data_IF_366685457373
#
_entry.id   IF_366685457373
#
_cell.length_a   1.000
_cell.length_b   1.000
_cell.length_c   1.000
_cell.angle_alpha   90.00
_cell.angle_beta   90.00
_cell.angle_gamma   90.00
#
_symmetry.space_group_name_H-M   'P 1'
#
loop_
_entity.id
_entity.type
_entity.pdbx_description
1 polymer ?
#
# COMPACT_ATOMS: atom_id res chain seq x y z
N UNK A 1 2.44 -15.55 -6.01
CA UNK A 1 1.43 -15.58 -4.76
C UNK A 1 1.15 -14.05 -4.16
N UNK A 2 0.12 -13.97 -3.33
CA UNK A 2 -0.30 -12.42 -2.79
C UNK A 2 0.51 -11.84 -1.75
N UNK A 3 0.92 -11.30 -2.03
CA UNK A 3 1.66 -10.44 -0.24
C UNK A 3 0.87 -9.18 -0.16
N UNK A 4 1.21 -8.51 0.84
CA UNK A 4 0.96 -7.19 2.07
C UNK A 4 1.53 -6.40 1.71
N UNK A 5 1.30 -5.29 1.25
CA UNK A 5 1.89 -3.92 0.43
C UNK A 5 1.76 -2.95 1.36
N UNK A 6 2.33 -1.67 1.47
CA UNK A 6 2.57 -0.69 2.32
C UNK A 6 2.96 0.52 0.82
N UNK A 7 1.81 1.15 0.65
CA UNK A 7 2.95 2.54 -0.30
C UNK A 7 2.17 3.99 0.15
N UNK A 8 3.49 4.20 0.29
CA UNK A 8 3.46 5.55 0.97
C UNK A 8 3.69 6.84 -0.32
N UNK A 9 2.82 7.58 -0.32
CA UNK A 9 2.97 8.78 -1.73
C UNK A 9 2.59 9.88 -1.05
N UNK A 10 3.35 10.86 -1.35
CA UNK A 10 3.00 12.54 -1.36
C UNK A 10 1.99 12.76 -2.64
N UNK A 11 0.84 13.38 -2.17
CA UNK A 11 0.06 14.23 -2.66
C UNK A 11 -0.01 15.89 -2.60
N UNK A 12 -0.94 16.54 -3.23
CA UNK A 12 -1.13 17.68 -3.08
C UNK A 12 -1.62 18.57 -1.70
N UNK A 13 -2.11 17.56 -0.37
CA UNK A 13 -2.97 17.26 0.56
C UNK A 13 -1.93 16.82 1.43
N UNK A 14 -0.28 16.53 1.23
CA UNK A 14 0.53 15.58 2.04
C UNK A 14 0.57 14.25 1.92
N UNK A 15 1.12 14.17 2.89
CA UNK A 15 1.43 12.14 2.83
C UNK A 15 0.19 11.57 2.87
N UNK A 16 0.38 10.26 2.39
CA UNK A 16 -0.83 9.38 2.26
C UNK A 16 -0.06 8.31 1.93
N UNK A 17 -0.86 7.42 3.15
CA UNK A 17 -0.92 5.89 2.88
C UNK A 17 -1.77 5.10 2.19
N UNK A 18 -1.56 3.91 1.25
CA UNK A 18 -2.48 2.92 1.16
C UNK A 18 -1.53 1.62 1.26
N UNK A 19 -2.52 0.18 1.38
CA UNK A 19 -2.37 -0.36 2.22
C UNK A 19 -2.75 -1.51 0.80
N UNK A 20 -2.02 -2.69 0.27
CA UNK A 20 -2.70 -3.40 -0.47
C UNK A 20 -2.32 -5.09 -0.33
N UNK A 21 -3.42 -5.98 -0.96
CA UNK A 21 -3.12 -7.24 -1.01
C UNK A 21 -3.26 -7.67 -2.07
N UNK A 22 -1.88 -7.86 -2.88
CA UNK A 22 -1.67 -8.79 -4.11
C UNK A 22 -0.44 -9.08 -4.61
N UNK A 23 -0.65 -9.66 -5.68
CA UNK A 23 1.08 -10.08 -6.90
C UNK A 23 1.55 -8.46 -6.05
N UNK A 24 2.97 -8.97 -6.80
CA UNK A 24 3.91 -7.46 -6.97
C UNK A 24 3.83 -6.66 -8.39
N UNK A 25 3.47 -7.82 -9.62
CA UNK A 25 2.86 -7.23 -10.77
C UNK A 25 1.62 -6.06 -10.83
N UNK A 26 0.49 -6.55 -10.03
CA UNK A 26 -0.41 -6.06 -9.99
C UNK A 26 -0.17 -4.57 -9.06
N UNK A 27 0.33 -4.69 -8.06
CA UNK A 27 0.26 -3.33 -7.37
C UNK A 27 1.60 -2.36 -7.61
N UNK A 28 2.36 -2.96 -8.84
CA UNK A 28 3.17 -1.98 -9.63
C UNK A 28 2.70 -1.01 -10.34
N UNK A 29 1.72 -2.14 -11.29
CA UNK A 29 0.41 -1.77 -12.29
C UNK A 29 -0.12 -0.71 -11.50
N UNK A 30 -0.70 -0.61 -10.70
CA UNK A 30 -1.68 0.46 -9.69
C UNK A 30 -0.65 1.53 -9.14
N UNK A 31 0.25 1.15 -8.53
CA UNK A 31 1.18 2.68 -7.98
C UNK A 31 1.92 3.22 -9.04
N UNK A 32 1.98 3.00 -10.88
CA UNK A 32 2.32 3.91 -11.59
C UNK A 32 1.85 4.89 -11.66
N UNK A 33 0.30 4.57 -11.79
CA UNK A 33 -0.80 5.71 -11.88
C UNK A 33 -0.82 6.85 -11.17
N UNK A 34 0.05 6.72 -9.80
CA UNK A 34 0.06 8.00 -9.09
C UNK A 34 1.33 9.01 -9.24
N UNK A 35 0.69 10.31 -9.44
CA UNK A 35 1.76 11.12 -9.97
C UNK A 35 2.41 11.92 -8.92
N UNK A 36 3.14 11.74 -8.32
CA UNK A 36 3.43 11.90 -7.04
C UNK A 36 4.92 12.19 -6.61
N UNK A 37 5.61 13.24 -6.15
CA UNK A 37 7.11 13.95 -6.11
C UNK A 37 7.97 12.84 -5.46
N UNK A 38 7.11 12.31 -4.50
CA UNK A 38 7.83 11.35 -3.60
C UNK A 38 7.39 10.39 -3.38
N UNK A 39 7.66 8.79 -3.76
CA UNK A 39 6.66 7.81 -3.17
C UNK A 39 7.28 6.39 -3.20
N UNK A 40 7.36 5.37 -1.95
CA UNK A 40 7.68 4.21 -1.78
C UNK A 40 7.26 3.24 -1.56
N UNK A 41 7.48 2.17 -2.36
CA UNK A 41 6.42 0.17 -2.18
C UNK A 41 7.06 -0.22 -1.30
N UNK A 42 6.57 -1.16 -0.20
CA UNK A 42 7.14 -1.51 0.42
C UNK A 42 6.48 -2.93 0.55
N UNK A 43 7.03 -4.40 1.03
CA UNK A 43 6.39 -5.34 1.22
C UNK A 43 5.96 -5.61 2.92
N UNK A 44 5.18 -5.64 3.62
CA UNK A 44 4.79 -5.93 4.97
C UNK A 44 4.50 -7.22 5.16
N UNK A 45 4.66 -7.39 6.23
CA UNK A 45 4.64 -9.20 6.66
C UNK A 45 2.96 -8.72 7.33
N UNK A 46 2.62 -10.56 7.17
CA UNK A 46 1.29 -10.33 7.51
C UNK A 46 0.70 -10.31 8.78
N UNK A 47 1.43 -10.31 9.82
CA UNK A 47 1.56 -9.94 11.47
C UNK A 47 1.17 -8.56 11.37
N UNK A 48 1.97 -7.35 10.38
CA UNK A 48 2.05 -6.18 10.29
C UNK A 48 0.10 -5.42 10.08
N UNK A 49 0.24 -6.60 8.77
CA UNK A 49 -1.02 -6.03 8.11
C UNK A 49 -2.16 -6.58 8.92
N UNK A 50 -2.31 -7.62 9.71
CA UNK A 50 -3.08 -7.96 10.54
C UNK A 50 -3.20 -6.60 11.83
N UNK A 51 -2.79 -6.31 12.31
CA UNK A 51 -2.46 -5.38 13.19
C UNK A 51 -3.00 -4.25 12.36
N UNK A 52 -2.56 -3.67 11.21
CA UNK A 52 -3.21 -2.36 10.71
C UNK A 52 -4.79 -2.39 10.44
N UNK A 53 -4.96 -3.65 10.02
CA UNK A 53 -6.68 -3.95 9.54
C UNK A 53 -7.33 -4.10 11.31
N UNK A 54 -6.75 -4.85 12.35
CA UNK A 54 -7.85 -5.13 13.18
C UNK A 54 -7.50 -3.74 14.04
N UNK A 55 -6.28 -2.88 14.76
CA UNK A 55 -6.22 -1.39 15.51
C UNK A 55 -6.19 -0.66 14.82
N UNK A 56 -5.53 -0.22 13.87
CA UNK A 56 -5.96 1.08 13.04
C UNK A 56 -6.77 1.03 12.00
N UNK A 57 -7.94 -0.04 11.88
CA UNK A 57 -8.74 0.02 10.71
C UNK A 57 -8.62 0.52 9.54
N UNK A 58 -7.44 0.40 9.17
CA UNK A 58 -6.72 0.79 7.86
C UNK A 58 -7.65 -0.63 6.59
N UNK A 59 -7.71 0.29 5.45
CA UNK A 59 -8.30 -0.34 4.66
C UNK A 59 -7.55 -1.21 3.76
N UNK A 60 -7.75 -2.38 3.52
CA UNK A 60 -6.41 -2.73 2.95
C UNK A 60 -6.77 -3.51 1.21
N UNK A 61 -6.55 -3.07 -0.02
CA UNK A 61 -7.43 -2.86 -1.15
C UNK A 61 -6.96 -4.34 -1.71
N UNK A 62 -8.08 -5.25 -2.05
CA UNK A 62 -7.35 -6.33 -2.77
C UNK A 62 -7.20 -6.06 -4.27
N UNK A 63 -6.39 -6.74 -5.08
CA UNK A 63 -6.14 -6.57 -6.43
C UNK A 63 -6.06 -7.29 -7.41
#
# INVERSE_FOLDING_TARGET
>A
MKQYWQFDYHSEFGWKTRYFHATEAKVQGRVKRYTADSKELRNISKSRAKYLREELKAHIIEL
#
